data_IF_161668369198
#
_entry.id   IF_161668369198
#
_cell.length_a   1.000
_cell.length_b   1.000
_cell.length_c   1.000
_cell.angle_alpha   90.00
_cell.angle_beta   90.00
_cell.angle_gamma   90.00
#
_symmetry.space_group_name_H-M   'P 1'
#
loop_
_entity.id
_entity.type
_entity.pdbx_description
1 polymer ?
#
# COMPACT_ATOMS: atom_id res chain seq x y z
N UNK A 1 15.03 -15.53 6.98
CA UNK A 1 14.18 -15.50 5.18
C UNK A 1 14.20 -14.70 4.12
N UNK A 2 13.76 -14.23 3.18
CA UNK A 2 13.16 -13.48 2.46
C UNK A 2 11.68 -13.25 2.48
N UNK A 3 11.15 -12.50 2.73
CA UNK A 3 10.26 -11.71 2.69
C UNK A 3 9.59 -10.47 2.12
N UNK A 4 8.38 -10.71 1.28
CA UNK A 4 7.71 -9.54 0.36
C UNK A 4 6.58 -8.62 1.08
N UNK A 5 6.46 -7.86 2.02
CA UNK A 5 5.23 -6.99 2.02
C UNK A 5 4.60 -5.70 1.47
N UNK A 6 2.95 -5.97 1.88
CA UNK A 6 2.70 -4.91 0.69
C UNK A 6 2.24 -4.36 1.71
N UNK A 7 1.93 -3.49 2.16
CA UNK A 7 1.00 -2.39 2.81
C UNK A 7 0.25 -1.12 2.30
N UNK A 8 -1.71 -1.39 2.76
CA UNK A 8 -2.38 -0.80 2.23
C UNK A 8 -3.05 0.13 3.27
N UNK A 9 -3.33 1.11 3.21
CA UNK A 9 -3.33 2.38 4.21
C UNK A 9 -4.20 3.38 3.89
N UNK A 10 -5.35 3.87 4.57
CA UNK A 10 -6.23 4.80 4.94
C UNK A 10 -7.17 4.29 4.11
N UNK A 11 -7.76 3.11 4.37
CA UNK A 11 -8.95 2.54 3.68
C UNK A 11 -10.28 3.08 4.61
N UNK A 12 -10.79 3.25 3.45
CA UNK A 12 -12.61 3.52 4.26
C UNK A 12 -13.33 2.30 4.14
N UNK A 13 -12.82 1.11 4.01
CA UNK A 13 -13.25 -0.04 4.21
C UNK A 13 -12.16 -0.90 4.20
N UNK A 14 -12.44 -2.33 4.67
CA UNK A 14 -11.35 -3.25 4.49
C UNK A 14 -12.79 -4.61 4.41
N UNK A 15 -12.23 -5.98 3.35
CA UNK A 15 -13.21 -6.89 2.96
C UNK A 15 -13.17 -7.50 4.11
N UNK A 16 -14.44 -8.43 4.90
CA UNK A 16 -14.84 -9.31 5.76
C UNK A 16 -13.57 -10.35 5.85
N UNK A 17 -13.45 -10.78 4.52
CA UNK A 17 -12.76 -11.88 4.32
C UNK A 17 -11.05 -11.70 4.77
N UNK A 18 -11.00 -10.18 4.64
CA UNK A 18 -9.44 -9.67 5.02
C UNK A 18 -8.99 -9.94 6.46
N UNK A 19 -9.17 -10.98 6.81
CA UNK A 19 -8.93 -11.41 8.05
C UNK A 19 -7.06 -11.82 8.45
N UNK A 20 -6.43 -11.52 9.56
CA UNK A 20 -5.06 -12.04 9.71
C UNK A 20 -5.12 -14.54 9.38
N UNK A 21 -4.36 -14.26 9.01
CA UNK A 21 -3.82 -16.03 8.37
C UNK A 21 -5.05 -16.08 7.18
N UNK A 22 -5.65 -15.49 6.73
CA UNK A 22 -6.23 -15.43 5.36
C UNK A 22 -5.19 -15.60 4.46
N UNK A 23 -5.39 -16.40 3.40
CA UNK A 23 -4.88 -16.25 1.71
C UNK A 23 -5.27 -15.13 0.78
N UNK A 24 -4.84 -14.16 -0.10
CA UNK A 24 -5.22 -13.47 -0.30
C UNK A 24 -4.65 -13.92 -1.55
N UNK A 25 -5.57 -13.60 -3.02
CA UNK A 25 -4.74 -13.86 -4.11
C UNK A 25 -4.83 -12.98 -4.88
N UNK A 26 -3.67 -12.48 -5.98
CA UNK A 26 -4.25 -10.99 -6.84
C UNK A 26 -5.15 -11.28 -7.43
N UNK A 27 -5.58 -9.75 -7.61
CA UNK A 27 -6.86 -9.64 -8.09
C UNK A 27 -8.26 -9.74 -7.16
N UNK A 28 -8.40 -9.80 -5.78
CA UNK A 28 -8.66 -10.32 -5.18
C UNK A 28 -9.04 -8.43 -4.59
N UNK A 29 -10.62 -8.39 -4.20
CA UNK A 29 -10.88 -7.43 -3.40
C UNK A 29 -10.86 -7.06 -2.35
N UNK A 30 -9.79 -6.14 -1.42
CA UNK A 30 -9.26 -6.30 -0.40
C UNK A 30 -9.85 -4.65 0.44
N UNK A 31 -10.56 -4.30 -0.18
CA UNK A 31 -11.32 -2.96 0.56
C UNK A 31 -11.44 -1.25 -0.44
N UNK A 32 -12.06 -0.34 0.17
CA UNK A 32 -11.98 0.69 -0.52
C UNK A 32 -10.99 1.84 -0.01
N UNK A 33 -10.48 2.25 -0.93
CA UNK A 33 -9.65 3.78 -0.40
C UNK A 33 -10.38 4.81 0.26
N UNK A 34 -9.74 5.94 0.70
CA UNK A 34 -10.48 6.73 1.67
C UNK A 34 -9.27 7.87 2.47
N UNK A 35 -9.59 8.44 3.77
CA UNK A 35 -8.58 8.98 4.34
C UNK A 35 -8.21 8.69 5.98
N UNK A 36 -9.05 6.95 6.20
CA UNK A 36 -9.15 7.23 7.55
C UNK A 36 -7.77 7.41 8.42
N UNK A 37 -7.59 7.81 9.49
CA UNK A 37 -6.42 8.15 10.24
C UNK A 37 -5.61 9.70 9.81
N UNK A 38 -6.09 10.51 8.70
CA UNK A 38 -5.67 11.81 8.38
C UNK A 38 -6.61 12.42 9.03
N UNK A 39 -6.00 13.79 8.78
CA UNK A 39 -6.68 15.64 9.74
C UNK A 39 -7.93 15.65 8.82
N UNK A 40 -8.35 15.36 7.88
CA UNK A 40 -8.94 15.77 7.34
C UNK A 40 -10.64 14.59 7.22
N UNK A 41 -10.28 13.41 7.58
CA UNK A 41 -11.30 12.62 8.37
C UNK A 41 -11.70 12.91 9.54
N UNK A 42 -10.86 13.03 10.35
CA UNK A 42 -11.27 13.86 12.04
C UNK A 42 -12.52 14.78 11.42
N UNK A 43 -12.58 15.54 10.13
CA UNK A 43 -13.35 16.34 10.31
C UNK A 43 -14.55 16.02 9.32
N UNK A 44 -14.73 14.47 9.11
CA UNK A 44 -15.72 14.43 8.78
C UNK A 44 -15.56 14.80 6.93
N UNK A 45 -14.63 15.18 6.49
CA UNK A 45 -14.28 15.32 5.39
C UNK A 45 -13.71 14.25 4.60
N UNK A 46 -14.35 14.56 3.20
CA UNK A 46 -13.73 13.32 1.96
C UNK A 46 -12.03 13.86 1.79
N UNK A 47 -12.11 14.95 1.51
CA UNK A 47 -10.47 15.77 1.07
C UNK A 47 -9.77 14.81 1.50
N UNK A 48 -8.55 14.68 0.57
CA UNK A 48 -7.53 14.41 0.75
C UNK A 48 -7.62 12.51 1.08
N UNK A 49 -8.59 11.70 0.00
CA UNK A 49 -8.81 10.69 0.24
C UNK A 49 -7.80 9.71 -1.33
N UNK A 50 -7.36 8.91 -0.75
CA UNK A 50 -6.25 8.24 -2.01
C UNK A 50 -5.61 7.08 -0.95
N UNK A 51 -5.19 6.16 -2.48
CA UNK A 51 -4.47 5.00 -2.06
C UNK A 51 -3.17 5.22 -1.55
N UNK A 52 -2.84 5.30 -0.43
CA UNK A 52 -1.26 4.76 0.38
C UNK A 52 -0.90 3.12 0.10
N UNK A 53 0.00 2.97 -0.69
CA UNK A 53 0.41 1.92 -0.97
C UNK A 53 1.97 1.65 -0.89
N UNK A 54 2.27 0.66 -0.15
CA UNK A 54 3.97 0.28 0.05
C UNK A 54 4.72 -1.17 -0.34
N UNK A 55 5.28 -1.06 -0.66
CA UNK A 55 5.93 -2.59 -0.61
C UNK A 55 7.40 -2.48 -0.33
N UNK A 56 7.88 -3.50 0.78
CA UNK A 56 9.05 -3.69 1.60
C UNK A 56 9.50 -5.09 0.97
N UNK A 57 10.88 -4.71 0.53
CA UNK A 57 11.58 -5.66 0.69
C UNK A 57 12.51 -6.37 1.79
N UNK A 58 12.27 -7.81 2.75
CA UNK A 58 13.45 -7.81 3.85
C UNK A 58 13.64 -9.08 3.30
N UNK A 59 15.21 -8.77 4.08
CA UNK A 59 16.30 -10.34 4.06
C UNK A 59 17.07 -10.22 5.58
N UNK A 60 16.55 -11.16 6.49
CA UNK A 60 17.22 -11.18 7.65
C UNK A 60 16.73 -9.66 8.18
N UNK A 61 17.86 -8.87 8.85
CA UNK A 61 17.72 -7.83 9.32
C UNK A 61 17.67 -6.50 8.61
N UNK A 62 17.84 -6.54 7.18
CA UNK A 62 18.13 -5.54 6.21
C UNK A 62 16.50 -5.47 5.34
N UNK A 63 15.87 -4.39 5.51
CA UNK A 63 14.78 -3.85 4.73
C UNK A 63 14.95 -2.84 4.02
N UNK A 64 14.43 -3.01 2.98
CA UNK A 64 14.65 -1.84 1.02
C UNK A 64 13.08 -1.48 1.13
N UNK A 65 12.78 -0.12 0.91
CA UNK A 65 11.40 -0.09 0.48
C UNK A 65 11.82 0.47 -0.98
N UNK A 66 10.22 0.03 -2.09
CA UNK A 66 10.51 0.11 -3.42
C UNK A 66 10.28 1.71 -3.50
N UNK A 67 11.20 2.14 -4.67
CA UNK A 67 11.60 2.89 -4.92
C UNK A 67 12.28 4.17 -3.88
N UNK A 68 12.72 3.95 -2.79
CA UNK A 68 13.32 4.88 -1.69
C UNK A 68 14.65 5.06 -2.57
N UNK A 69 15.08 6.35 -2.16
CA UNK A 69 15.96 7.07 -2.67
C UNK A 69 15.91 7.49 -4.25
N UNK A 70 14.77 6.70 -4.97
CA UNK A 70 14.63 7.06 -6.66
C UNK A 70 13.56 8.96 -6.66
N UNK A 71 14.65 9.63 -7.17
CA UNK A 71 13.58 10.81 -7.50
C UNK A 71 12.70 10.35 -8.77
N UNK A 72 11.98 11.52 -9.19
CA UNK A 72 10.83 11.35 -10.03
C UNK A 72 12.17 12.39 -11.13
N UNK A 73 12.28 11.47 -12.62
CA UNK A 73 10.99 10.94 -13.14
C UNK A 73 11.37 9.26 -13.28
N UNK A 74 12.57 8.90 -12.54
CA UNK A 74 13.13 7.30 -12.43
C UNK A 74 11.87 6.34 -11.34
N UNK A 75 11.59 7.01 -10.48
CA UNK A 75 10.92 6.50 -9.90
C UNK A 75 10.01 5.87 -10.89
N UNK A 76 9.10 6.59 -11.69
CA UNK A 76 7.77 6.48 -12.53
C UNK A 76 7.73 5.27 -13.60
N UNK A 77 9.39 6.06 -14.06
CA UNK A 77 9.94 4.51 -14.95
C UNK A 77 9.77 3.12 -14.12
N UNK A 78 10.39 3.04 -13.32
CA UNK A 78 10.76 2.22 -12.78
C UNK A 78 8.89 1.20 -12.35
N UNK A 79 8.41 2.24 -11.78
CA UNK A 79 7.16 1.28 -11.55
C UNK A 79 6.50 1.36 -12.58
N UNK A 80 6.34 1.54 -13.80
CA UNK A 80 5.70 1.51 -14.78
C UNK A 80 6.25 0.06 -16.02
N UNK A 81 7.76 -0.21 -15.59
CA UNK A 81 8.65 -1.31 -15.87
C UNK A 81 7.87 -2.39 -15.07
N UNK A 82 7.87 -1.99 -13.97
CA UNK A 82 7.22 -3.60 -12.77
C UNK A 82 5.61 -3.56 -13.21
N UNK A 83 4.51 -2.71 -12.93
CA UNK A 83 3.47 -2.81 -13.37
C UNK A 83 2.37 -2.87 -14.60
N UNK A 84 3.03 -2.57 -15.77
CA UNK A 84 2.57 -2.45 -16.97
C UNK A 84 2.78 -3.94 -17.67
#
# INVERSE_FOLDING_TARGET
GFRVITIYAHLSHIENNVTPGNLIKGGNFVGNSGNTGMRESTLGSKAGSHLHWEMILQKGEQEIYLGHNIPNPELYNMLSSIFN
#
